data_IF_256787654634
#
_entry.id   IF_256787654634
#
_cell.length_a   1.000
_cell.length_b   1.000
_cell.length_c   1.000
_cell.angle_alpha   90.00
_cell.angle_beta   90.00
_cell.angle_gamma   90.00
#
_symmetry.space_group_name_H-M   'P 1'
#
loop_
_entity.id
_entity.type
_entity.pdbx_description
1 polymer ?
#
# COMPACT_ATOMS: atom_id res chain seq x y z
N UNK A 1 14.68 58.49 -2.68
CA UNK A 1 14.14 59.01 -4.05
C UNK A 1 13.28 58.75 -4.39
N UNK A 2 12.04 59.29 -4.82
CA UNK A 2 10.48 58.79 -5.72
C UNK A 2 11.06 57.60 -6.69
N UNK A 3 9.67 57.03 -6.43
CA UNK A 3 9.20 56.31 -7.69
C UNK A 3 7.88 56.05 -6.98
N UNK A 4 6.62 56.60 -7.57
CA UNK A 4 5.20 56.44 -7.17
C UNK A 4 4.85 55.10 -8.80
N UNK A 5 4.44 54.16 -8.17
CA UNK A 5 3.03 53.71 -9.17
C UNK A 5 1.53 53.72 -8.16
N UNK A 6 0.59 53.90 -9.05
CA UNK A 6 -0.92 54.12 -8.99
C UNK A 6 -1.20 52.64 -8.46
N UNK A 7 -2.31 52.88 -7.48
CA UNK A 7 -3.63 51.78 -7.05
C UNK A 7 -4.31 51.52 -8.26
N UNK A 8 -4.90 50.30 -8.45
CA UNK A 8 -5.51 50.13 -9.36
C UNK A 8 -6.11 48.94 -8.31
N UNK A 9 -7.56 49.96 -7.95
CA UNK A 9 -8.80 49.16 -7.56
C UNK A 9 -9.48 48.38 -8.32
N UNK A 10 -10.09 47.11 -7.82
CA UNK A 10 -11.22 46.42 -8.41
C UNK A 10 -11.73 45.63 -7.34
N UNK A 11 -13.03 45.51 -7.23
CA UNK A 11 -13.32 45.02 -6.40
C UNK A 11 -13.97 43.39 -5.47
N UNK A 12 -14.05 43.31 -4.60
CA UNK A 12 -14.74 42.28 -3.95
C UNK A 12 -15.05 40.79 -4.36
N UNK A 13 -14.09 39.76 -4.22
CA UNK A 13 -14.78 38.33 -3.82
C UNK A 13 -13.70 37.36 -3.15
N UNK A 14 -14.67 37.33 -1.54
CA UNK A 14 -13.67 36.10 -0.56
C UNK A 14 -12.54 36.24 -0.08
N UNK A 15 -12.63 36.76 1.25
CA UNK A 15 -11.60 37.10 2.04
C UNK A 15 -11.15 36.33 2.66
N UNK A 16 -9.95 35.29 2.13
CA UNK A 16 -8.92 34.57 2.03
C UNK A 16 -7.76 35.68 3.85
N UNK A 17 -8.13 34.97 4.27
CA UNK A 17 -7.55 35.98 5.74
C UNK A 17 -5.76 35.33 5.31
N UNK A 18 -5.13 36.53 4.44
CA UNK A 18 -4.05 36.76 4.21
C UNK A 18 -3.16 36.45 5.77
N UNK A 19 -2.43 36.01 6.30
CA UNK A 19 -1.57 35.98 7.23
C UNK A 19 -0.55 37.56 7.36
N UNK A 20 -0.60 38.43 7.92
CA UNK A 20 -0.02 39.84 7.34
C UNK A 20 1.11 39.68 8.68
N UNK A 21 2.28 38.85 8.40
CA UNK A 21 3.53 38.66 9.40
C UNK A 21 3.30 40.18 9.95
N UNK A 22 3.91 41.17 9.40
CA UNK A 22 3.61 42.50 9.47
C UNK A 22 2.71 43.28 10.49
N UNK A 23 1.63 42.34 11.06
CA UNK A 23 0.62 42.61 11.71
C UNK A 23 1.06 41.38 13.36
N UNK A 24 1.79 40.74 13.23
CA UNK A 24 1.86 39.75 14.30
C UNK A 24 2.71 40.42 15.62
N UNK A 25 2.24 40.18 16.93
CA UNK A 25 2.77 41.68 18.13
C UNK A 25 3.47 40.41 18.68
N UNK A 26 4.88 40.23 18.87
CA UNK A 26 5.10 39.14 19.56
C UNK A 26 5.07 39.60 21.46
N UNK A 27 5.07 38.54 22.05
CA UNK A 27 4.59 38.68 23.95
C UNK A 27 5.22 39.42 24.38
N UNK A 28 5.79 39.11 26.03
CA UNK A 28 6.66 39.40 26.61
C UNK A 28 7.82 39.37 26.44
N UNK A 29 7.75 37.68 26.30
CA UNK A 29 9.08 36.69 25.97
C UNK A 29 9.76 36.51 24.66
N UNK A 30 9.06 37.52 23.58
CA UNK A 30 9.09 37.41 22.16
C UNK A 30 8.54 35.96 21.63
N UNK A 31 8.96 35.84 20.39
CA UNK A 31 8.18 34.67 19.47
C UNK A 31 9.02 35.03 18.65
N UNK A 32 9.21 33.12 17.92
CA UNK A 32 10.10 32.97 16.87
C UNK A 32 9.09 32.70 15.89
N UNK A 33 8.60 32.67 14.75
CA UNK A 33 7.63 32.10 13.67
C UNK A 33 8.49 31.29 12.14
N UNK A 34 8.34 30.26 12.08
CA UNK A 34 8.49 29.86 11.05
C UNK A 34 7.64 30.08 9.87
N UNK A 35 7.84 30.88 8.57
CA UNK A 35 6.70 30.69 7.78
C UNK A 35 7.52 29.59 6.59
N UNK A 36 6.27 28.95 6.54
CA UNK A 36 6.43 28.07 5.24
C UNK A 36 5.68 28.33 3.92
N UNK A 37 5.95 29.11 3.16
CA UNK A 37 5.25 29.23 1.77
C UNK A 37 4.41 28.07 1.12
N UNK A 38 4.01 28.61 0.70
CA UNK A 38 3.01 27.47 -0.49
C UNK A 38 3.34 26.28 -1.22
N UNK A 39 4.51 27.75 -1.71
CA UNK A 39 5.21 26.67 -2.81
C UNK A 39 6.57 25.88 -2.97
N UNK A 40 6.89 26.58 -1.56
CA UNK A 40 7.92 25.12 -0.16
C UNK A 40 7.42 23.76 -0.57
N UNK A 41 6.08 23.93 0.08
CA UNK A 41 5.16 22.89 0.17
C UNK A 41 4.61 22.67 -1.04
N UNK A 42 4.34 22.54 -1.56
CA UNK A 42 4.24 22.72 -3.64
C UNK A 42 5.21 21.38 -4.37
N UNK A 43 6.20 22.57 -4.03
CA UNK A 43 7.67 21.77 -4.75
C UNK A 43 8.54 20.98 -3.77
N UNK A 44 8.40 20.49 -2.77
CA UNK A 44 8.77 19.41 -1.97
C UNK A 44 7.30 18.02 -2.02
N UNK A 45 6.22 18.50 -2.48
CA UNK A 45 5.09 17.14 -2.92
C UNK A 45 5.68 16.87 -4.37
N UNK A 46 5.74 18.14 -5.47
CA UNK A 46 5.98 17.78 -6.98
C UNK A 46 7.78 17.13 -7.36
N UNK A 47 7.97 17.45 -6.15
CA UNK A 47 9.81 17.42 -6.62
C UNK A 47 10.34 18.28 -7.89
N UNK A 48 11.22 17.66 -8.92
CA UNK A 48 11.01 18.37 -10.27
C UNK A 48 10.13 18.97 -11.03
N UNK A 49 8.99 18.59 -10.86
CA UNK A 49 7.77 19.01 -11.61
C UNK A 49 7.83 20.43 -11.70
N UNK A 50 7.48 21.02 -12.74
CA UNK A 50 6.84 22.69 -12.96
C UNK A 50 5.54 22.56 -12.28
N UNK A 51 5.55 23.76 -11.56
CA UNK A 51 4.55 24.09 -10.60
C UNK A 51 3.08 24.59 -11.27
N UNK A 52 2.26 24.26 -10.66
CA UNK A 52 1.09 25.23 -11.38
C UNK A 52 1.11 26.83 -10.45
N UNK A 53 0.26 28.06 -11.23
CA UNK A 53 -0.08 28.99 -10.85
C UNK A 53 0.12 29.09 -9.42
N UNK A 54 0.42 30.09 -8.70
CA UNK A 54 -0.03 30.31 -7.33
C UNK A 54 -1.84 30.53 -6.95
N UNK A 55 -2.40 30.88 -8.11
CA UNK A 55 -4.15 30.36 -7.76
C UNK A 55 -4.23 29.64 -7.68
N UNK A 56 -3.72 28.12 -8.02
CA UNK A 56 -3.89 26.99 -8.13
C UNK A 56 -3.28 26.30 -7.19
N UNK A 57 -2.39 26.84 -6.07
CA UNK A 57 -1.56 25.93 -5.91
C UNK A 57 -1.87 25.07 -4.84
N UNK A 58 -3.03 25.63 -4.00
CA UNK A 58 -3.96 24.90 -2.82
C UNK A 58 -4.57 23.92 -3.29
N UNK A 59 -5.44 24.10 -5.13
CA UNK A 59 -5.81 22.75 -5.24
C UNK A 59 -5.66 22.05 -5.79
N UNK A 60 -3.90 22.00 -6.31
CA UNK A 60 -3.08 21.66 -6.50
C UNK A 60 -2.32 20.41 -5.33
N UNK A 61 -2.13 21.04 -4.47
CA UNK A 61 -1.50 20.47 -3.11
C UNK A 61 -2.55 19.37 -2.37
N UNK A 62 -3.97 19.86 -1.87
CA UNK A 62 -4.74 18.95 -1.89
C UNK A 62 -5.37 17.70 -3.13
N UNK A 63 -5.12 17.85 -4.35
CA UNK A 63 -5.23 16.47 -5.20
C UNK A 63 -4.02 15.60 -5.11
N UNK A 64 -3.15 16.38 -5.16
CA UNK A 64 -1.69 15.19 -5.01
C UNK A 64 -1.88 14.74 -3.15
N UNK A 65 -2.55 15.75 -2.17
CA UNK A 65 -2.42 14.54 -1.14
C UNK A 65 -3.45 13.11 -1.08
N UNK A 66 -4.90 13.54 -1.38
CA UNK A 66 -6.55 12.67 -1.75
C UNK A 66 -5.60 11.89 -2.49
N UNK A 67 -5.13 11.82 -3.52
CA UNK A 67 -5.07 10.82 -4.76
C UNK A 67 -3.76 10.12 -4.37
N UNK A 68 -2.59 10.42 -3.58
CA UNK A 68 -2.00 9.95 -2.41
C UNK A 68 -2.12 8.53 -1.59
N UNK A 69 -3.08 8.77 -1.39
CA UNK A 69 -4.14 8.24 -0.15
C UNK A 69 -5.36 7.06 -0.72
N UNK A 70 -5.47 7.28 -2.76
CA UNK A 70 -6.59 6.80 -2.95
C UNK A 70 -5.99 4.76 -3.25
N UNK A 71 -6.96 4.31 -2.42
CA UNK A 71 -6.40 2.52 -2.55
C UNK A 71 -5.68 2.45 -4.01
N UNK A 72 -7.02 2.44 -5.31
CA UNK A 72 -6.10 2.45 -6.29
C UNK A 72 -4.26 2.85 -7.15
N UNK A 73 -4.62 4.47 -6.52
CA UNK A 73 -3.67 5.21 -7.12
C UNK A 73 -2.77 5.50 -5.85
N UNK A 74 -2.43 5.44 -4.57
CA UNK A 74 -1.90 5.12 -3.61
C UNK A 74 -0.15 4.24 -3.96
N UNK A 75 0.31 3.72 -4.64
CA UNK A 75 1.16 2.97 -5.56
C UNK A 75 1.81 3.79 -6.10
N UNK A 76 1.26 4.44 -7.18
CA UNK A 76 1.66 5.54 -8.37
C UNK A 76 2.81 6.27 -7.79
N UNK A 77 4.47 6.20 -8.60
CA UNK A 77 4.99 7.10 -8.20
C UNK A 77 4.90 8.51 -8.18
N UNK A 78 5.45 9.25 -6.95
CA UNK A 78 4.99 10.30 -7.00
C UNK A 78 4.92 11.52 -8.47
N UNK A 79 5.37 11.42 -9.27
CA UNK A 79 5.49 12.01 -10.86
C UNK A 79 4.67 11.50 -11.30
N UNK A 80 3.31 10.53 -11.09
CA UNK A 80 2.88 9.88 -12.07
C UNK A 80 1.37 10.38 -10.91
N UNK A 81 1.46 10.52 -9.75
CA UNK A 81 0.31 11.05 -8.64
C UNK A 81 0.50 12.48 -9.31
N UNK A 82 1.69 13.17 -9.24
CA UNK A 82 1.61 14.98 -9.51
C UNK A 82 1.37 15.11 -11.21
N UNK A 83 1.42 14.44 -12.10
CA UNK A 83 0.90 14.54 -13.59
C UNK A 83 -0.67 14.15 -13.75
N UNK A 84 -1.46 13.10 -12.81
CA UNK A 84 -2.57 12.94 -12.95
C UNK A 84 -3.18 13.91 -12.19
N UNK A 85 -2.75 14.54 -10.82
CA UNK A 85 -3.35 15.72 -10.29
C UNK A 85 -3.34 16.90 -10.97
N UNK A 86 -2.33 17.04 -11.88
CA UNK A 86 -2.04 18.35 -12.94
C UNK A 86 -3.69 18.29 -14.02
N UNK A 87 -3.55 17.29 -14.53
CA UNK A 87 -4.68 15.86 -15.66
C UNK A 87 -6.16 16.23 -14.89
N UNK A 88 -6.63 16.60 -14.03
CA UNK A 88 -7.55 16.50 -13.23
C UNK A 88 -8.86 17.78 -13.66
N UNK A 89 -9.61 17.64 -14.54
CA UNK A 89 -10.34 18.58 -14.81
C UNK A 89 -11.35 19.18 -13.53
N UNK A 90 -11.47 20.77 -13.01
CA UNK A 90 -12.29 20.98 -12.41
C UNK A 90 -14.00 21.23 -12.57
N UNK A 91 -15.24 20.86 -12.18
CA UNK A 91 -16.24 20.95 -13.17
C UNK A 91 -16.84 22.54 -12.47
N UNK A 92 -17.70 22.64 -13.39
CA UNK A 92 -18.76 23.64 -12.78
C UNK A 92 -19.60 23.58 -11.36
N UNK A 93 -20.24 24.64 -10.77
CA UNK A 93 -20.64 23.77 -9.81
C UNK A 93 -21.97 22.83 -9.71
N UNK A 94 -22.90 22.08 -9.08
CA UNK A 94 -23.50 21.05 -9.59
C UNK A 94 -24.98 21.54 -8.32
N UNK A 95 -25.92 21.00 -9.00
CA UNK A 95 -27.15 21.88 -7.68
C UNK A 95 -28.10 20.31 -7.35
N UNK A 96 -28.42 20.39 -5.71
CA UNK A 96 -29.15 19.42 -5.09
C UNK A 96 -29.96 18.78 -6.04
N UNK A 97 -29.54 17.78 -5.88
CA UNK A 97 -30.91 16.69 -6.95
C UNK A 97 -29.92 16.13 -8.33
N UNK A 98 -28.86 16.74 -8.43
CA UNK A 98 -28.59 16.17 -9.76
C UNK A 98 -27.57 15.02 -9.52
N UNK A 99 -28.17 14.30 -10.86
CA UNK A 99 -26.84 12.59 -11.00
C UNK A 99 -25.75 13.15 -12.10
N UNK A 100 -24.59 12.59 -11.20
CA UNK A 100 -23.68 12.70 -11.46
C UNK A 100 -23.62 11.32 -12.49
N UNK A 101 -24.01 10.49 -12.09
CA UNK A 101 -24.30 9.05 -12.93
C UNK A 101 -25.54 8.46 -11.96
N UNK A 102 -26.13 7.45 -12.88
CA UNK A 102 -27.11 6.35 -13.09
C UNK A 102 -26.40 5.03 -12.39
N UNK A 103 -27.06 4.02 -11.64
CA UNK A 103 -26.41 2.77 -11.88
C UNK A 103 -26.64 2.25 -13.29
N UNK A 104 -26.10 1.23 -13.57
CA UNK A 104 -25.90 0.36 -14.88
C UNK A 104 -25.41 0.93 -16.34
N UNK A 105 -24.74 2.56 -15.85
CA UNK A 105 -24.24 3.46 -17.03
C UNK A 105 -22.72 2.86 -17.16
N UNK A 106 -22.43 3.10 -18.56
CA UNK A 106 -21.26 2.44 -18.77
C UNK A 106 -19.89 3.60 -17.78
N UNK A 107 -19.23 3.78 -17.48
CA UNK A 107 -18.10 4.46 -16.67
C UNK A 107 -16.91 4.70 -17.58
N UNK A 108 -16.48 5.99 -17.66
CA UNK A 108 -14.87 6.25 -17.71
C UNK A 108 -14.22 7.67 -17.37
N UNK A 109 -15.57 7.70 -16.21
CA UNK A 109 -14.51 8.73 -15.05
C UNK A 109 -14.55 8.83 -13.39
N UNK A 110 -13.82 9.11 -12.69
CA UNK A 110 -13.73 9.06 -11.61
C UNK A 110 -14.23 10.71 -10.97
N UNK A 111 -14.30 10.53 -9.75
CA UNK A 111 -14.76 12.45 -9.46
C UNK A 111 -14.02 12.17 -7.61
N UNK A 112 -13.64 13.59 -7.70
CA UNK A 112 -13.41 13.72 -6.58
C UNK A 112 -13.79 14.66 -5.67
N UNK A 113 -14.36 14.75 -4.37
CA UNK A 113 -15.37 15.94 -4.29
C UNK A 113 -14.69 16.98 -3.81
N UNK A 114 -14.52 18.02 -4.33
CA UNK A 114 -13.74 19.54 -4.18
C UNK A 114 -14.54 19.92 -3.48
N UNK A 115 -16.32 20.47 -3.09
CA UNK A 115 -16.58 21.34 -2.01
C UNK A 115 -18.25 20.30 -2.13
N UNK A 116 -18.98 20.66 -1.20
CA UNK A 116 -20.66 20.17 -1.22
C UNK A 116 -20.67 18.41 -0.75
N UNK A 117 -21.59 18.04 -1.50
CA UNK A 117 -21.92 16.78 -1.00
C UNK A 117 -22.86 15.83 -1.64
N UNK A 118 -22.15 13.95 -2.10
CA UNK A 118 -23.33 13.21 -2.47
C UNK A 118 -23.57 12.08 -1.47
N UNK A 119 -24.77 11.58 -2.06
CA UNK A 119 -25.35 10.30 -1.76
C UNK A 119 -24.96 9.24 -3.04
N UNK A 120 -24.60 8.14 -2.49
CA UNK A 120 -24.43 6.89 -3.12
C UNK A 120 -26.10 5.77 -2.76
N UNK A 121 -26.29 5.28 -3.59
CA UNK A 121 -27.48 4.39 -3.44
C UNK A 121 -26.92 3.40 -4.46
N UNK A 122 -27.61 2.04 -4.16
CA UNK A 122 -27.38 1.09 -4.49
C UNK A 122 -28.96 0.06 -4.66
N UNK A 123 -29.16 -0.30 -6.07
CA UNK A 123 -30.88 -0.85 -5.68
C UNK A 123 -31.52 -0.16 -5.27
N UNK A 124 -31.41 0.92 -5.02
CA UNK A 124 -32.89 1.72 -4.37
C UNK A 124 -32.13 2.32 -2.86
N UNK A 125 -31.17 1.43 -2.50
CA UNK A 125 -31.01 1.77 -0.82
C UNK A 125 -29.69 2.57 -0.82
N UNK A 126 -29.65 3.44 -0.11
CA UNK A 126 -28.40 4.65 0.56
C UNK A 126 -27.68 3.70 1.47
N UNK A 127 -26.40 3.56 0.18
CA UNK A 127 -24.80 3.01 0.94
C UNK A 127 -24.23 3.69 2.16
N UNK A 128 -24.01 4.80 1.75
CA UNK A 128 -23.21 6.21 1.62
C UNK A 128 -23.54 7.30 1.63
N UNK A 129 -23.27 8.45 2.52
CA UNK A 129 -22.79 9.78 1.89
C UNK A 129 -21.34 10.44 1.84
N UNK A 130 -20.76 11.21 0.64
CA UNK A 130 -19.68 11.17 0.75
C UNK A 130 -19.55 13.18 0.80
N UNK A 131 -18.97 13.42 1.36
CA UNK A 131 -18.33 14.98 1.44
C UNK A 131 -16.68 15.08 0.98
N UNK A 132 -15.93 16.43 0.77
CA UNK A 132 -15.11 17.09 0.81
C UNK A 132 -13.93 16.17 0.60
N UNK A 133 -13.34 16.01 -0.04
CA UNK A 133 -12.27 14.66 -0.32
C UNK A 133 -11.84 13.44 -0.45
N UNK A 134 -13.94 13.00 -0.87
CA UNK A 134 -14.45 11.67 -0.94
C UNK A 134 -13.60 11.47 -2.40
N UNK A 135 -13.59 10.43 -2.79
CA UNK A 135 -13.40 9.73 -4.54
C UNK A 135 -14.40 8.70 -4.55
N UNK A 136 -14.79 8.46 -5.64
CA UNK A 136 -15.85 7.51 -6.30
C UNK A 136 -15.56 7.29 -8.02
N UNK A 137 -16.41 6.25 -8.31
CA UNK A 137 -16.38 5.89 -9.88
C UNK A 137 -14.77 5.54 -10.20
N UNK A 138 -13.41 5.30 -9.50
CA UNK A 138 -12.17 4.89 -9.62
C UNK A 138 -12.20 3.37 -10.19
N UNK A 139 -13.10 2.50 -10.03
CA UNK A 139 -13.31 0.96 -10.25
C UNK A 139 -13.53 1.66 -12.22
N UNK A 140 -13.92 2.49 -12.81
CA UNK A 140 -14.20 2.39 -14.03
C UNK A 140 -12.59 3.23 -14.65
N UNK A 141 -11.96 3.37 -13.90
CA UNK A 141 -10.28 3.28 -14.09
C UNK A 141 -9.69 2.27 -14.92
N UNK A 142 -9.95 1.12 -13.99
CA UNK A 142 -10.02 -0.07 -14.05
C UNK A 142 -10.70 -1.65 -14.80
N UNK A 143 -12.12 -1.35 -14.56
CA UNK A 143 -12.84 -2.26 -15.24
C UNK A 143 -13.78 -1.35 -16.47
N UNK A 144 -14.08 -2.38 -17.26
CA UNK A 144 -14.89 -1.72 -18.48
C UNK A 144 -16.28 -2.58 -17.87
N UNK A 145 -16.59 -1.86 -16.46
CA UNK A 145 -17.88 -2.40 -15.83
C UNK A 145 -18.83 -1.30 -15.65
N UNK A 146 -20.14 -1.52 -15.59
CA UNK A 146 -21.26 -0.56 -15.53
C UNK A 146 -21.12 0.26 -14.17
N UNK A 147 -21.55 1.11 -14.11
CA UNK A 147 -21.65 1.63 -12.40
C UNK A 147 -22.39 0.91 -11.64
N UNK A 148 -21.59 0.71 -10.42
CA UNK A 148 -22.61 -0.38 -9.46
C UNK A 148 -23.56 0.24 -8.50
N UNK A 149 -23.56 1.56 -8.65
CA UNK A 149 -24.42 2.12 -7.83
C UNK A 149 -24.76 3.79 -8.49
N UNK A 150 -25.44 4.59 -7.68
CA UNK A 150 -26.03 5.78 -8.42
C UNK A 150 -25.48 6.86 -7.57
N UNK A 151 -25.00 8.06 -7.93
CA UNK A 151 -24.75 9.07 -7.11
C UNK A 151 -25.38 10.28 -7.74
N UNK A 152 -26.17 11.13 -6.48
CA UNK A 152 -26.78 12.03 -6.47
C UNK A 152 -26.19 13.53 -5.85
N UNK A 153 -26.60 14.37 -6.52
CA UNK A 153 -25.82 15.55 -5.23
C UNK A 153 -26.60 16.26 -4.32
N UNK A 154 -25.97 15.72 -2.82
CA UNK A 154 -27.30 16.71 -1.83
C UNK A 154 -26.98 18.24 -1.46
N UNK A 155 -25.57 19.15 -1.71
CA UNK A 155 -25.55 20.00 -1.45
C UNK A 155 -25.42 20.71 -2.41
N UNK A 156 -25.32 22.18 -1.96
CA UNK A 156 -25.85 23.27 -3.00
C UNK A 156 -23.98 23.88 -3.03
N UNK A 157 -23.71 24.53 -4.60
CA UNK A 157 -22.33 24.53 -5.00
C UNK A 157 -21.34 23.38 -4.81
N UNK A 158 -22.10 22.35 -5.25
CA UNK A 158 -21.17 21.14 -5.17
C UNK A 158 -20.08 20.88 -6.14
N UNK A 159 -18.83 20.54 -5.83
CA UNK A 159 -17.87 20.73 -7.37
C UNK A 159 -16.89 19.35 -7.49
N UNK A 160 -16.41 18.85 -8.79
CA UNK A 160 -16.05 18.19 -8.63
C UNK A 160 -14.25 18.07 -9.24
N UNK A 161 -13.27 17.49 -8.87
CA UNK A 161 -12.48 17.34 -9.88
C UNK A 161 -12.70 15.91 -10.62
N UNK A 162 -12.52 15.80 -11.50
CA UNK A 162 -12.63 14.78 -12.60
C UNK A 162 -11.90 14.10 -13.55
N UNK A 163 -11.54 13.14 -13.22
CA UNK A 163 -10.37 12.33 -14.02
C UNK A 163 -11.04 11.01 -15.08
N UNK A 164 -10.42 11.40 -16.45
CA UNK A 164 -10.84 10.19 -17.16
C UNK A 164 -9.86 8.84 -16.90
N UNK A 165 -10.17 7.86 -17.56
CA UNK A 165 -9.46 6.81 -18.24
C UNK A 165 -8.28 6.97 -18.68
N UNK A 166 -8.77 7.66 -20.47
CA UNK A 166 -7.94 7.86 -20.58
C UNK A 166 -6.39 9.03 -20.73
N UNK A 167 -6.71 9.44 -19.50
CA UNK A 167 -5.66 10.39 -18.36
C UNK A 167 -4.87 9.19 -17.98
N UNK A 168 -5.87 8.71 -17.30
CA UNK A 168 -5.12 7.38 -15.66
C UNK A 168 -3.87 6.60 -16.71
N UNK A 169 -4.68 6.24 -17.89
CA UNK A 169 -4.01 5.33 -19.22
C UNK A 169 -2.77 6.09 -19.60
N UNK A 170 -2.21 7.04 -19.76
CA UNK A 170 -1.21 7.91 -20.28
C UNK A 170 -0.25 7.77 -19.27
N UNK A 171 -0.60 7.42 -18.13
CA UNK A 171 0.42 7.52 -16.68
C UNK A 171 0.75 6.16 -16.04
N UNK A 172 -0.15 5.43 -16.43
CA UNK A 172 0.02 3.79 -16.20
C UNK A 172 0.11 2.98 -16.93
N UNK A 173 1.26 2.24 -16.72
CA UNK A 173 1.58 1.05 -17.72
C UNK A 173 0.51 -0.47 -17.57
N UNK A 174 0.43 -1.05 -18.93
CA UNK A 174 -0.33 -1.87 -18.93
C UNK A 174 -0.23 -2.97 -17.27
N UNK A 175 1.19 -2.82 -17.34
CA UNK A 175 1.32 -4.26 -16.06
C UNK A 175 1.27 -3.93 -15.03
N UNK A 176 1.33 -2.27 -14.80
CA UNK A 176 0.77 -1.58 -13.52
C UNK A 176 -0.50 -1.71 -13.31
N UNK A 177 -1.89 -1.53 -14.49
CA UNK A 177 -3.19 -1.78 -14.70
C UNK A 177 -3.54 -2.91 -14.41
N UNK A 178 -2.66 -3.97 -14.65
CA UNK A 178 -3.49 -5.23 -14.72
C UNK A 178 -3.05 -5.99 -12.82
N UNK A 179 -1.89 -5.29 -12.60
CA UNK A 179 -2.11 -6.11 -11.25
C UNK A 179 -2.86 -4.82 -10.20
N UNK A 180 -3.44 -3.69 -10.21
CA UNK A 180 -4.46 -2.91 -9.64
C UNK A 180 -5.57 -3.67 -10.12
N UNK A 181 -5.96 -3.61 -11.35
CA UNK A 181 -7.45 -4.75 -11.73
C UNK A 181 -7.25 -6.08 -10.89
N UNK A 182 -6.12 -6.96 -10.92
CA UNK A 182 -6.36 -7.96 -10.29
C UNK A 182 -6.69 -7.89 -8.77
N UNK A 183 -5.75 -6.97 -7.95
CA UNK A 183 -5.93 -6.62 -6.48
C UNK A 183 -7.90 -5.90 -6.53
N UNK A 184 -8.31 -5.11 -7.44
CA UNK A 184 -9.26 -4.50 -7.27
C UNK A 184 -10.27 -6.12 -7.03
N UNK A 185 -10.46 -7.03 -7.71
CA UNK A 185 -10.92 -8.47 -7.84
C UNK A 185 -10.95 -9.07 -6.91
N UNK A 186 -9.56 -9.04 -6.02
CA UNK A 186 -9.82 -9.67 -4.49
C UNK A 186 -10.75 -9.14 -3.63
N UNK A 187 -10.87 -7.73 -3.64
CA UNK A 187 -11.65 -7.00 -2.77
C UNK A 187 -13.45 -6.84 -2.83
N UNK A 188 -14.02 -8.37 -3.37
CA UNK A 188 -15.42 -8.26 -3.31
C UNK A 188 -15.99 -8.79 -2.05
N UNK A 189 -16.66 -8.01 -1.40
CA UNK A 189 -16.99 -7.63 0.12
C UNK A 189 -18.53 -8.91 0.36
N UNK A 190 -18.51 -9.47 -0.78
CA UNK A 190 -19.95 -10.23 -1.03
C UNK A 190 -19.33 -11.57 -0.74
N UNK A 191 -17.99 -11.87 -0.84
CA UNK A 191 -17.38 -13.20 -0.57
C UNK A 191 -17.36 -14.35 0.48
N UNK A 192 -17.79 -15.17 0.63
CA UNK A 192 -18.31 -15.97 1.52
C UNK A 192 -17.45 -17.40 1.71
N UNK A 193 -17.30 -18.21 2.15
CA UNK A 193 -16.68 -19.33 2.54
C UNK A 193 -17.60 -20.41 1.72
N UNK A 194 -18.99 -20.40 1.39
CA UNK A 194 -19.90 -20.96 0.52
C UNK A 194 -19.61 -20.99 -1.16
N UNK A 195 -18.90 -19.73 -1.12
CA UNK A 195 -19.15 -19.11 -2.62
C UNK A 195 -17.46 -19.52 -2.94
N UNK A 196 -16.78 -20.66 -2.57
CA UNK A 196 -15.51 -21.02 -2.77
C UNK A 196 -15.19 -22.57 -3.13
N UNK A 197 -15.07 -22.62 -4.34
CA UNK A 197 -14.99 -24.47 -4.44
C UNK A 197 -13.71 -24.46 -4.54
N UNK A 198 -13.40 -25.89 -3.52
CA UNK A 198 -11.78 -26.44 -3.86
C UNK A 198 -11.42 -26.79 -5.09
N UNK A 199 -10.45 -26.49 -5.55
CA UNK A 199 -9.51 -27.12 -6.65
C UNK A 199 -8.52 -27.87 -6.64
N UNK A 200 -7.54 -27.72 -5.50
CA UNK A 200 -6.75 -28.77 -5.25
C UNK A 200 -5.37 -28.24 -4.05
N UNK A 201 -4.90 -29.09 -3.16
CA UNK A 201 -3.87 -28.67 -2.19
C UNK A 201 -2.68 -28.02 -2.95
N UNK A 202 -2.51 -26.94 -2.35
CA UNK A 202 -1.12 -26.74 -2.73
C UNK A 202 0.02 -26.64 -1.73
N UNK A 203 -0.19 -26.74 -0.44
CA UNK A 203 0.91 -26.99 0.26
C UNK A 203 0.07 -27.23 2.01
N UNK A 204 0.91 -27.94 2.96
CA UNK A 204 0.95 -28.35 4.33
C UNK A 204 2.02 -28.02 4.89
N UNK A 205 1.27 -27.06 5.98
CA UNK A 205 2.52 -25.93 6.75
C UNK A 205 2.23 -27.16 8.22
N UNK A 206 3.12 -26.16 9.09
CA UNK A 206 3.09 -26.74 10.70
C UNK A 206 1.72 -26.45 11.26
N UNK A 207 0.81 -26.06 10.81
CA UNK A 207 -0.33 -25.31 11.58
C UNK A 207 -1.84 -25.70 10.75
N UNK A 208 -1.48 -26.12 9.17
CA UNK A 208 -2.63 -26.79 8.59
C UNK A 208 -1.95 -27.00 7.09
N UNK A 209 -3.46 -26.81 6.42
CA UNK A 209 -3.19 -27.18 5.36
C UNK A 209 -4.17 -25.77 4.60
N UNK A 210 -2.89 -25.68 3.33
CA UNK A 210 -3.25 -24.38 2.17
C UNK A 210 -4.00 -25.17 0.85
N UNK A 211 -5.30 -24.87 0.74
CA UNK A 211 -5.92 -25.20 -0.69
C UNK A 211 -5.79 -24.25 -1.79
N UNK A 212 -5.13 -24.31 -2.69
CA UNK A 212 -6.26 -23.65 -4.38
C UNK A 212 -7.88 -23.71 -4.46
N UNK A 213 -8.09 -22.67 -4.18
CA UNK A 213 -9.70 -22.67 -4.35
C UNK A 213 -10.03 -21.01 -5.26
N UNK A 214 -11.17 -21.41 -6.00
CA UNK A 214 -11.95 -20.48 -7.21
C UNK A 214 -13.19 -19.87 -6.65
N UNK A 215 -13.76 -18.66 -6.63
CA UNK A 215 -14.74 -18.42 -6.53
C UNK A 215 -15.38 -18.63 -7.64
N UNK A 216 -16.76 -18.70 -7.16
CA UNK A 216 -17.85 -19.61 -8.18
C UNK A 216 -18.04 -18.90 -8.86
N UNK A 217 -18.56 -17.67 -8.66
CA UNK A 217 -19.39 -16.80 -9.53
C UNK A 217 -18.07 -15.59 -10.50
N UNK A 218 -16.89 -15.62 -10.31
CA UNK A 218 -15.90 -14.55 -10.92
C UNK A 218 -14.83 -15.26 -11.29
N UNK A 219 -14.76 -16.54 -10.86
CA UNK A 219 -13.84 -17.65 -11.29
C UNK A 219 -12.25 -17.17 -10.89
N UNK A 220 -12.23 -15.52 -10.02
CA UNK A 220 -10.80 -15.86 -9.48
C UNK A 220 -10.65 -16.99 -8.20
N UNK A 221 -8.87 -17.07 -8.30
CA UNK A 221 -8.25 -17.94 -7.73
C UNK A 221 -7.85 -17.22 -6.82
N UNK A 222 -8.03 -18.40 -5.81
CA UNK A 222 -7.08 -17.54 -4.30
C UNK A 222 -6.25 -18.74 -4.03
N UNK A 223 -5.69 -18.52 -2.70
CA UNK A 223 -5.15 -20.04 -1.57
C UNK A 223 -6.01 -19.45 -0.35
N UNK A 224 -6.03 -20.40 0.44
CA UNK A 224 -6.78 -21.13 1.53
C UNK A 224 -6.25 -21.50 2.27
N UNK A 225 -5.93 -21.07 3.35
CA UNK A 225 -5.07 -21.43 4.35
C UNK A 225 -6.34 -22.18 5.54
N UNK A 226 -5.97 -23.27 6.40
CA UNK A 226 -6.61 -23.54 7.24
C UNK A 226 -6.09 -24.26 8.53
N UNK A 227 -6.81 -23.50 9.38
CA UNK A 227 -5.62 -23.54 10.88
C UNK A 227 -7.24 -24.50 12.23
N UNK A 228 -7.09 -25.18 12.16
CA UNK A 228 -7.29 -25.72 13.89
C UNK A 228 -7.25 -24.99 14.77
N UNK A 229 -8.88 -24.76 16.01
CA UNK A 229 -8.84 -24.39 16.92
C UNK A 229 -8.45 -24.93 18.28
N UNK A 230 -7.44 -24.41 19.00
CA UNK A 230 -7.60 -25.47 20.21
C UNK A 230 -8.64 -24.46 21.36
N UNK A 231 -9.64 -25.34 22.02
CA UNK A 231 -10.22 -25.09 22.87
C UNK A 231 -11.15 -24.63 22.46
N UNK A 232 -11.71 -24.50 20.98
CA UNK A 232 -12.08 -23.40 20.30
C UNK A 232 -11.84 -21.96 19.96
N UNK A 233 -10.59 -21.71 20.02
CA UNK A 233 -9.74 -20.57 20.06
C UNK A 233 -9.13 -20.48 19.28
N UNK A 234 -8.67 -19.23 18.67
CA UNK A 234 -7.48 -19.69 17.72
C UNK A 234 -6.36 -18.60 18.60
N UNK A 235 -5.13 -19.98 18.15
CA UNK A 235 -3.85 -19.59 19.23
C UNK A 235 -3.59 -17.81 18.88
N UNK A 236 -2.98 -17.83 19.77
CA UNK A 236 -2.41 -15.94 19.69
C UNK A 236 -1.60 -15.90 18.96
N UNK A 237 -0.45 -16.58 18.54
CA UNK A 237 0.62 -16.51 17.53
C UNK A 237 -0.07 -16.55 15.75
N UNK A 238 -1.50 -17.00 15.77
CA UNK A 238 -2.08 -17.34 14.03
C UNK A 238 -2.86 -16.06 14.37
N UNK A 239 -3.20 -15.20 15.69
CA UNK A 239 -3.66 -14.18 15.38
C UNK A 239 -2.95 -12.93 15.19
N UNK A 240 -1.76 -13.08 15.98
CA UNK A 240 -1.07 -11.82 16.16
C UNK A 240 -0.04 -11.74 14.33
N UNK A 241 -0.16 -13.03 13.60
CA UNK A 241 0.36 -13.21 12.20
C UNK A 241 -1.06 -12.56 11.39
N UNK A 242 -1.90 -12.60 11.17
CA UNK A 242 -3.40 -12.04 10.83
C UNK A 242 -3.40 -10.51 11.37
N UNK A 243 -3.12 -10.00 11.91
CA UNK A 243 -3.23 -9.17 12.37
C UNK A 243 -2.27 -8.02 11.46
N UNK A 244 -1.16 -8.64 11.83
CA UNK A 244 0.36 -8.34 10.70
C UNK A 244 0.28 -7.98 9.48
N UNK A 245 0.18 -9.22 9.35
CA UNK A 245 -0.32 -9.02 7.64
C UNK A 245 -1.43 -8.51 7.00
N UNK A 246 -2.79 -8.26 8.00
CA UNK A 246 -3.81 -7.29 7.58
C UNK A 246 -2.96 -6.01 7.86
N UNK A 247 -2.60 -5.39 7.94
CA UNK A 247 -1.35 -4.11 8.33
C UNK A 247 -0.60 -3.81 7.26
N UNK A 248 -0.40 -4.98 6.66
CA UNK A 248 1.21 -5.12 6.01
C UNK A 248 0.57 -4.62 4.57
N UNK A 249 0.35 -3.43 3.78
CA UNK A 249 -0.55 -3.39 3.36
C UNK A 249 0.37 -2.86 2.06
N UNK A 250 1.29 -3.51 1.50
CA UNK A 250 2.73 -3.17 0.44
C UNK A 250 2.11 -4.32 -1.30
N UNK A 251 2.63 -3.75 -2.20
CA UNK A 251 2.49 -4.32 -3.30
C UNK A 251 2.79 -5.50 -3.43
N UNK A 252 4.60 -5.43 -2.62
CA UNK A 252 5.22 -6.69 -2.65
C UNK A 252 5.12 -7.26 -1.47
N UNK A 253 4.20 -7.52 -0.83
CA UNK A 253 4.26 -8.53 0.07
C UNK A 253 2.81 -9.35 -0.07
N UNK A 254 2.00 -10.12 0.46
CA UNK A 254 1.33 -10.98 0.48
C UNK A 254 -0.07 -10.72 0.86
N UNK A 255 -1.07 -10.47 -0.07
CA UNK A 255 -2.29 -9.89 0.29
C UNK A 255 -3.44 -10.84 0.96
N UNK A 256 -3.65 -10.07 2.15
CA UNK A 256 -4.91 -10.81 3.14
C UNK A 256 -5.77 -10.51 2.00
N UNK A 257 -6.79 -11.52 2.04
CA UNK A 257 -8.02 -10.68 1.40
C UNK A 257 -9.09 -11.22 2.01
N UNK A 258 -9.19 -12.24 2.83
CA UNK A 258 -10.72 -11.91 4.05
C UNK A 258 -10.27 -12.76 4.75
N UNK A 259 -10.99 -12.71 6.15
CA UNK A 259 -10.90 -14.67 6.85
C UNK A 259 -12.20 -14.66 7.65
N UNK A 260 -12.47 -16.00 7.55
CA UNK A 260 -13.40 -16.59 8.02
C UNK A 260 -13.03 -17.50 9.21
N UNK A 261 -13.96 -17.60 10.17
CA UNK A 261 -13.96 -18.42 11.21
C UNK A 261 -15.42 -19.53 11.54
N UNK A 262 -15.07 -20.79 11.67
CA UNK A 262 -16.35 -21.55 12.40
C UNK A 262 -16.15 -21.98 13.74
N UNK A 263 -16.73 -22.31 14.23
CA UNK A 263 -16.40 -23.54 15.41
C UNK A 263 -15.64 -23.74 15.72
N UNK A 264 -14.84 -24.60 15.10
CA UNK A 264 -13.45 -25.94 14.78
C UNK A 264 -12.05 -25.36 14.01
N UNK A 265 -12.85 -24.01 13.30
CA UNK A 265 -11.28 -23.63 12.26
C UNK A 265 -11.27 -22.07 11.97
N UNK A 266 -10.41 -20.95 11.92
CA UNK A 266 -10.12 -20.39 10.67
C UNK A 266 -9.48 -20.51 9.82
N UNK A 267 -10.11 -19.93 9.09
CA UNK A 267 -9.86 -19.82 7.10
C UNK A 267 -8.91 -18.91 7.02
N UNK A 268 -8.15 -18.14 6.30
CA UNK A 268 -7.19 -17.38 5.93
C UNK A 268 -7.02 -17.26 4.15
N UNK A 269 -7.81 -16.37 3.46
CA UNK A 269 -8.14 -16.36 2.40
C UNK A 269 -6.47 -14.92 1.80
N UNK A 270 -6.07 -15.63 0.66
CA UNK A 270 -5.11 -14.37 0.70
C UNK A 270 -5.16 -14.57 -0.80
N UNK A 271 -4.19 -13.49 -1.77
CA UNK A 271 -3.61 -13.93 -2.98
C UNK A 271 -3.33 -15.07 -3.31
N UNK A 272 -3.29 -15.88 -4.44
CA UNK A 272 -2.41 -16.79 -5.02
C UNK A 272 -1.13 -16.13 -5.83
N UNK A 273 -0.27 -16.77 -5.03
CA UNK A 273 1.26 -16.62 -5.50
C UNK A 273 1.59 -17.98 -6.70
N UNK A 274 1.75 -17.22 -8.17
CA UNK A 274 2.14 -18.62 -8.79
C UNK A 274 3.94 -19.03 -9.16
N UNK A 275 4.27 -17.81 -9.28
CA UNK A 275 6.10 -17.84 -9.63
C UNK A 275 6.89 -18.60 -9.08
N UNK A 276 6.88 -19.52 -7.82
CA UNK A 276 7.44 -20.24 -7.46
C UNK A 276 8.44 -19.09 -6.29
N UNK A 277 9.50 -19.79 -5.92
CA UNK A 277 10.15 -19.58 -4.67
C UNK A 277 11.17 -18.76 -5.51
N UNK A 278 11.97 -17.37 -5.22
CA UNK A 278 12.83 -16.72 -5.65
C UNK A 278 14.12 -17.57 -5.89
N UNK A 279 14.18 -18.43 -4.94
CA UNK A 279 15.36 -18.95 -5.05
C UNK A 279 15.78 -20.07 -6.28
N UNK A 280 14.46 -21.25 -6.09
CA UNK A 280 14.82 -22.09 -7.20
C UNK A 280 14.71 -21.18 -8.88
N UNK A 281 13.99 -20.14 -8.85
CA UNK A 281 14.12 -19.58 -10.68
C UNK A 281 15.38 -19.09 -10.58
N UNK A 282 16.60 -18.71 -9.55
CA UNK A 282 17.66 -18.05 -9.53
C UNK A 282 18.83 -19.59 -9.65
N UNK A 283 18.99 -20.43 -8.79
CA UNK A 283 19.53 -21.10 -8.45
C UNK A 283 19.46 -22.23 -10.28
N UNK A 284 18.34 -22.68 -10.50
CA UNK A 284 17.90 -23.44 -11.62
C UNK A 284 18.33 -22.78 -12.87
N UNK A 285 18.43 -21.23 -13.02
CA UNK A 285 18.55 -20.66 -14.42
C UNK A 285 19.83 -19.97 -14.29
N UNK A 286 20.32 -19.14 -13.37
CA UNK A 286 21.54 -18.24 -13.18
C UNK A 286 22.72 -18.92 -12.73
N UNK A 287 22.88 -19.13 -11.69
CA UNK A 287 23.78 -19.35 -10.54
C UNK A 287 23.94 -18.60 -9.86
N UNK A 288 24.59 -17.15 -10.63
CA UNK A 288 24.91 -16.06 -9.62
C UNK A 288 24.06 -14.74 -10.12
N UNK A 289 23.54 -13.88 -9.41
CA UNK A 289 23.07 -12.96 -9.87
C UNK A 289 23.71 -11.73 -10.52
N UNK A 290 23.12 -11.48 -11.37
CA UNK A 290 23.76 -10.41 -12.56
C UNK A 290 23.62 -8.90 -11.55
N UNK A 291 24.15 -8.09 -11.88
CA UNK A 291 23.85 -6.68 -10.62
C UNK A 291 22.76 -6.03 -10.70
N UNK A 292 21.89 -6.14 -12.24
CA UNK A 292 21.00 -5.95 -12.20
C UNK A 292 19.35 -6.54 -11.78
N UNK A 293 20.06 -8.25 -11.91
CA UNK A 293 19.12 -8.73 -11.06
C UNK A 293 18.96 -8.81 -9.46
N UNK A 294 19.93 -8.25 -8.66
CA UNK A 294 20.78 -8.29 -7.41
C UNK A 294 19.65 -7.37 -6.86
N UNK A 295 20.13 -5.62 -7.52
CA UNK A 295 19.41 -4.64 -7.29
C UNK A 295 17.69 -4.35 -7.55
N UNK A 296 17.50 -5.27 -8.18
CA UNK A 296 16.00 -5.78 -8.42
C UNK A 296 15.07 -5.94 -7.44
N UNK A 297 15.82 -7.13 -6.87
CA UNK A 297 15.26 -7.93 -6.02
C UNK A 297 15.52 -7.52 -4.68
N UNK A 298 16.57 -7.11 -4.51
CA UNK A 298 17.13 -6.38 -3.47
C UNK A 298 16.24 -5.30 -3.10
N UNK A 299 16.59 -4.08 -4.33
CA UNK A 299 15.66 -2.98 -3.82
C UNK A 299 14.14 -3.24 -3.41
N UNK A 300 13.66 -4.41 -4.29
CA UNK A 300 11.92 -4.82 -3.74
C UNK A 300 11.99 -4.71 -2.20
N UNK A 301 13.13 -6.17 -1.47
CA UNK A 301 12.85 -6.01 -0.58
C UNK A 301 13.28 -5.36 0.63
N UNK A 302 14.20 -4.18 -0.16
CA UNK A 302 14.31 -2.54 1.02
C UNK A 302 12.92 -2.27 0.88
N UNK A 303 11.99 -1.94 0.16
CA UNK A 303 10.68 -1.21 -0.11
C UNK A 303 9.61 -1.96 0.95
N UNK A 304 10.11 -3.28 0.89
CA UNK A 304 9.20 -3.77 2.04
C UNK A 304 9.55 -3.56 3.59
N UNK A 305 10.83 -4.00 3.64
CA UNK A 305 11.33 -3.47 5.20
C UNK A 305 11.09 -2.34 5.52
N UNK A 306 11.28 -1.32 4.55
CA UNK A 306 10.96 -0.34 4.86
C UNK A 306 9.38 0.50 5.29
N UNK A 307 8.29 -0.57 4.58
CA UNK A 307 6.94 -0.16 4.73
C UNK A 307 6.82 -0.91 5.73
N UNK A 308 7.84 -1.91 6.15
CA UNK A 308 6.70 -2.47 7.31
C UNK A 308 7.81 -1.92 8.98
N UNK A 309 9.37 -1.36 8.59
CA UNK A 309 9.10 -1.08 9.96
C UNK A 309 8.74 0.65 9.96
N UNK A 310 8.28 1.66 9.18
CA UNK A 310 7.82 2.52 9.52
C UNK A 310 6.02 1.80 10.54
N UNK A 311 5.89 0.92 9.64
CA UNK A 311 4.19 0.53 10.69
C UNK A 311 5.35 -0.30 12.22
N UNK A 312 6.24 -0.21 12.55
CA UNK A 312 7.36 -0.61 12.98
C UNK A 312 7.30 -2.56 13.58
N UNK A 313 7.19 -2.81 12.47
CA UNK A 313 7.05 -4.39 12.36
C UNK A 313 8.23 -5.18 12.07
N UNK A 314 9.07 -5.79 12.98
CA UNK A 314 10.00 -6.62 12.49
C UNK A 314 9.75 -7.67 11.95
N UNK A 315 10.06 -8.10 10.82
CA UNK A 315 10.03 -9.56 10.18
C UNK A 315 10.85 -10.87 10.85
N UNK A 316 11.52 -10.65 10.82
CA UNK A 316 12.60 -12.01 12.11
C UNK A 316 13.20 -12.72 10.95
N UNK A 317 12.59 -13.29 10.13
CA UNK A 317 12.72 -14.28 9.38
C UNK A 317 13.16 -14.71 7.63
N UNK A 318 13.99 -13.17 6.97
CA UNK A 318 14.12 -12.70 5.94
C UNK A 318 14.97 -14.05 5.46
N UNK A 319 14.52 -14.93 4.57
CA UNK A 319 14.81 -15.87 3.70
C UNK A 319 14.78 -16.00 2.54
N UNK A 320 15.43 -16.79 1.30
CA UNK A 320 14.64 -17.22 0.15
C UNK A 320 13.46 -17.85 0.21
N UNK A 321 13.26 -19.02 0.96
CA UNK A 321 11.92 -19.15 1.14
C UNK A 321 11.12 -18.64 1.60
N UNK A 322 11.08 -17.60 2.12
CA UNK A 322 9.75 -16.31 2.43
C UNK A 322 9.84 -15.50 1.39
N UNK A 323 10.28 -15.53 0.40
CA UNK A 323 10.67 -14.63 -0.75
C UNK A 323 10.02 -15.45 -2.12
N UNK A 324 8.40 -15.25 -2.32
CA UNK A 324 8.26 -15.58 -3.89
C UNK A 324 7.75 -14.55 -4.62
N UNK A 325 8.02 -14.90 -6.02
CA UNK A 325 7.15 -14.27 -7.51
C UNK A 325 5.80 -14.63 -8.06
N UNK A 326 5.32 -13.32 -8.17
CA UNK A 326 4.09 -13.27 -9.15
C UNK A 326 4.10 -13.61 -10.49
N UNK A 327 3.23 -14.00 -11.61
CA UNK A 327 3.04 -14.32 -12.59
C UNK A 327 3.91 -13.19 -13.59
N UNK A 328 4.05 -12.03 -12.83
CA UNK A 328 4.89 -11.00 -13.84
C UNK A 328 6.15 -10.79 -13.29
N UNK A 329 6.76 -11.85 -12.13
CA UNK A 329 8.43 -11.85 -11.66
C UNK A 329 8.42 -10.34 -10.71
N UNK A 330 7.64 -10.32 -9.79
CA UNK A 330 7.64 -9.36 -8.98
C UNK A 330 7.71 -9.87 -8.00
N UNK A 331 8.03 -9.57 -6.81
CA UNK A 331 8.60 -10.00 -5.37
C UNK A 331 7.21 -9.86 -4.69
N UNK A 332 7.23 -11.01 -3.75
CA UNK A 332 5.89 -11.00 -2.70
C UNK A 332 6.71 -11.81 -1.54
N UNK A 333 6.78 -11.46 -0.13
CA UNK A 333 6.97 -11.58 1.02
C UNK A 333 5.97 -12.50 1.32
N UNK A 334 5.85 -13.51 2.03
CA UNK A 334 5.13 -14.42 2.51
C UNK A 334 5.36 -14.65 3.87
N UNK A 335 4.92 -15.34 4.37
CA UNK A 335 4.73 -15.60 5.62
C UNK A 335 5.44 -14.72 6.77
N UNK A 336 4.29 -14.37 7.89
CA UNK A 336 4.26 -13.27 9.16
C UNK A 336 4.61 -14.20 10.05
N UNK A 337 4.91 -15.33 10.75
CA UNK A 337 4.38 -16.56 11.50
C UNK A 337 5.56 -16.04 12.90
N UNK A 338 6.83 -15.47 12.36
CA UNK A 338 7.88 -14.69 13.03
C UNK A 338 7.56 -13.17 13.19
N UNK A 339 6.93 -12.54 12.51
CA UNK A 339 6.94 -11.10 12.83
C UNK A 339 6.73 -10.97 14.10
N UNK A 340 6.73 -9.59 14.58
CA UNK A 340 6.31 -9.23 15.66
C UNK A 340 6.07 -7.45 15.23
N UNK A 341 5.15 -7.26 16.32
CA UNK A 341 4.98 -5.24 16.60
C UNK A 341 5.81 -4.86 17.47
N UNK A 342 6.41 -4.10 17.49
CA UNK A 342 7.30 -3.48 17.77
C UNK A 342 7.11 -1.73 18.24
N UNK A 343 5.79 -1.43 17.99
CA UNK A 343 5.22 0.22 18.19
C UNK A 343 6.00 0.44 19.97
N UNK A 344 5.19 -0.33 20.60
CA UNK A 344 5.14 -0.36 21.98
C UNK A 344 6.57 -0.48 22.98
N UNK A 345 7.69 -0.97 21.85
CA UNK A 345 8.74 -1.93 22.58
C UNK A 345 10.31 -1.42 21.46
N UNK A 346 11.03 -1.03 21.88
CA UNK A 346 11.77 -0.69 21.03
C UNK A 346 12.74 -1.77 20.97
N UNK A 347 12.98 -2.70 21.57
CA UNK A 347 13.94 -3.60 21.89
C UNK A 347 12.82 -5.30 22.23
N UNK A 348 13.41 -5.95 21.62
CA UNK A 348 13.08 -7.69 21.68
C UNK A 348 14.15 -8.79 22.33
N UNK A 349 13.73 -9.74 22.78
CA UNK A 349 14.97 -11.03 23.32
C UNK A 349 14.47 -12.43 23.00
N UNK A 350 13.00 -12.61 22.29
CA UNK A 350 13.45 -14.07 22.17
C UNK A 350 13.97 -13.99 20.44
N UNK A 351 14.87 -15.68 20.59
CA UNK A 351 15.76 -16.35 20.17
C UNK A 351 14.89 -16.57 18.56
N UNK A 352 14.56 -16.18 17.37
CA UNK A 352 13.94 -16.77 16.25
C UNK A 352 14.56 -16.24 15.37
N UNK A 353 13.82 -17.45 13.82
CA UNK A 353 14.37 -17.10 12.56
C UNK A 353 14.75 -18.20 11.53
N UNK A 354 15.69 -18.13 10.87
CA UNK A 354 16.91 -19.39 10.60
C UNK A 354 18.29 -19.13 10.57
N UNK A 355 19.11 -19.80 11.53
CA UNK A 355 20.30 -19.35 12.25
C UNK A 355 21.05 -18.70 11.01
N UNK A 356 21.04 -19.18 9.66
CA UNK A 356 21.99 -18.62 8.77
C UNK A 356 22.18 -17.24 8.46
N UNK A 357 20.95 -16.68 8.30
CA UNK A 357 20.39 -15.52 8.40
C UNK A 357 20.37 -14.30 9.55
N UNK A 358 20.34 -14.99 10.92
CA UNK A 358 20.13 -14.39 12.18
C UNK A 358 21.25 -13.07 12.07
N UNK A 359 20.69 -12.01 12.60
CA UNK A 359 22.11 -10.91 13.45
C UNK A 359 22.69 -11.26 14.52
N UNK A 360 23.77 -10.77 14.94
CA UNK A 360 24.64 -11.43 16.22
C UNK A 360 23.99 -11.17 17.29
N UNK A 361 23.40 -9.63 17.10
CA UNK A 361 22.51 -8.89 18.19
C UNK A 361 21.41 -10.39 18.48
N UNK A 362 21.39 -11.30 17.72
CA UNK A 362 20.01 -12.08 18.57
C UNK A 362 20.65 -12.67 19.45
N UNK A 363 21.58 -13.46 19.39
CA UNK A 363 22.47 -14.83 20.16
C UNK A 363 23.22 -13.87 21.40
N UNK A 364 23.48 -12.77 21.01
CA UNK A 364 24.27 -11.52 22.31
C UNK A 364 23.40 -11.13 23.47
N UNK A 365 22.13 -11.40 23.14
CA UNK A 365 20.84 -11.47 24.24
C UNK A 365 20.79 -9.61 24.80
N UNK A 366 21.47 -9.03 24.52
CA UNK A 366 21.30 -7.46 24.67
C UNK A 366 19.99 -7.08 24.20
N UNK A 367 18.84 -7.83 23.32
CA UNK A 367 17.95 -7.07 22.99
C UNK A 367 18.24 -6.64 21.52
N UNK A 368 17.19 -6.51 20.47
CA UNK A 368 17.09 -6.31 18.68
C UNK A 368 16.00 -5.70 18.47
N UNK A 369 16.63 -5.04 17.98
CA UNK A 369 15.25 -4.01 17.08
C UNK A 369 15.23 -5.08 15.78
N UNK A 370 14.54 -3.50 14.35
CA UNK A 370 14.17 -3.56 13.33
C UNK A 370 15.11 -3.97 12.51
N UNK A 371 16.52 -3.19 12.84
CA UNK A 371 18.14 -3.58 12.30
C UNK A 371 18.43 -4.76 11.81
N UNK A 372 18.06 -6.18 12.62
CA UNK A 372 18.02 -7.69 12.40
C UNK A 372 17.76 -7.98 10.99
N UNK A 373 16.59 -6.94 10.48
CA UNK A 373 16.19 -7.74 9.02
C UNK A 373 16.93 -6.97 8.00
N UNK A 374 17.87 -6.27 8.35
CA UNK A 374 18.65 -5.82 7.45
C UNK A 374 20.41 -6.63 7.07
N UNK A 375 20.00 -6.89 8.07
CA UNK A 375 21.57 -8.06 8.59
C UNK A 375 20.98 -9.12 7.54
N UNK A 376 19.65 -9.70 7.77
CA UNK A 376 19.31 -10.79 6.81
C UNK A 376 18.85 -10.62 5.66
N UNK A 377 18.90 -9.15 5.29
CA UNK A 377 18.67 -9.16 3.70
C UNK A 377 20.53 -8.79 3.47
N UNK A 378 21.18 -8.46 4.17
CA UNK A 378 22.77 -8.39 3.56
C UNK A 378 22.93 -9.93 3.24
N UNK A 379 22.77 -10.87 4.37
CA UNK A 379 22.55 -12.60 4.16
C UNK A 379 22.51 -12.72 2.85
N UNK A 380 20.70 -12.76 2.29
CA UNK A 380 20.70 -13.10 1.05
C UNK A 380 21.35 -12.13 -0.25
N UNK A 381 21.58 -10.92 -0.03
CA UNK A 381 22.35 -10.28 -1.22
C UNK A 381 23.38 -10.43 -1.34
N UNK A 382 24.02 -11.11 -0.67
CA UNK A 382 25.61 -11.86 -0.66
C UNK A 382 25.37 -13.04 -0.89
N UNK A 383 24.29 -13.96 -0.57
CA UNK A 383 23.89 -15.42 -1.55
C UNK A 383 23.76 -15.48 -2.64
N UNK A 384 22.65 -14.00 -3.10
CA UNK A 384 21.93 -13.66 -4.37
C UNK A 384 23.21 -13.62 -5.43
N UNK A 385 24.49 -12.90 -4.64
CA UNK A 385 25.53 -12.44 -5.91
C UNK A 385 26.80 -13.30 -5.75
N UNK A 386 27.11 -13.57 -4.79
CA UNK A 386 28.30 -14.94 -4.58
C UNK A 386 27.99 -16.31 -4.86
N UNK A 387 26.08 -16.97 -4.58
CA UNK A 387 25.86 -18.03 -5.02
C UNK A 387 26.24 -19.10 -3.45
N UNK A 388 26.33 -18.39 -2.63
CA UNK A 388 27.08 -19.36 -1.26
C UNK A 388 26.44 -18.49 0.09
N UNK A 389 26.41 -18.92 1.45
CA UNK A 389 26.26 -18.11 2.03
C UNK A 389 27.59 -17.24 2.85
N UNK A 390 27.43 -16.58 2.88
CA UNK A 390 28.89 -15.82 3.71
C UNK A 390 29.28 -16.40 5.11
N UNK A 391 28.47 -17.30 5.77
CA UNK A 391 28.59 -17.67 7.23
C UNK A 391 28.30 -19.38 7.47
N UNK A 392 28.37 -20.63 7.91
CA UNK A 392 28.06 -21.80 7.73
C UNK A 392 28.08 -22.55 6.41
N UNK A 393 29.03 -22.15 5.92
CA UNK A 393 29.09 -23.38 4.84
C UNK A 393 30.16 -24.54 4.88
N UNK A 394 30.87 -24.68 5.81
CA UNK A 394 31.61 -25.50 5.87
C UNK A 394 30.79 -26.49 7.45
N UNK A 395 29.89 -26.15 8.23
CA UNK A 395 29.23 -26.68 8.89
C UNK A 395 27.59 -26.76 9.13
N UNK A 396 26.91 -28.08 9.24
CA UNK A 396 25.51 -27.71 9.46
C UNK A 396 25.50 -27.24 11.03
N UNK A 397 26.47 -27.64 12.02
CA UNK A 397 25.60 -27.64 13.13
C UNK A 397 25.47 -25.83 14.03
N UNK A 398 24.59 -25.59 14.41
CA UNK A 398 23.92 -24.68 14.59
C UNK A 398 24.86 -23.52 15.35
N UNK A 399 26.01 -23.98 16.03
CA UNK A 399 26.97 -23.62 17.49
C UNK A 399 27.96 -23.08 16.58
N UNK A 400 28.66 -23.90 15.31
CA UNK A 400 29.58 -23.57 14.64
C UNK A 400 29.47 -22.22 13.76
N UNK A 401 28.27 -22.64 13.41
CA UNK A 401 27.47 -20.89 12.45
C UNK A 401 27.20 -19.99 13.36
N UNK A 402 26.44 -20.04 14.72
CA UNK A 402 26.52 -19.12 15.56
C UNK A 402 28.05 -18.27 16.08
N UNK A 403 28.61 -19.12 16.64
CA UNK A 403 30.24 -18.94 16.08
C UNK A 403 31.31 -17.96 15.13
N UNK A 404 30.88 -18.41 14.08
CA UNK A 404 31.08 -17.84 12.88
C UNK A 404 30.55 -16.43 13.01
N UNK A 405 29.38 -16.45 12.96
CA UNK A 405 28.28 -14.77 12.99
C UNK A 405 29.32 -14.19 14.23
N UNK A 406 29.50 -14.51 15.21
CA UNK A 406 30.02 -13.89 16.47
C UNK A 406 31.25 -13.61 16.54
N UNK A 407 32.29 -13.98 15.20
CA UNK A 407 33.98 -13.75 15.35
C UNK A 407 33.78 -12.31 14.34
#
# INVERSE_FOLDING_TARGET
>A
MLCSSKAYESPKASAKRVLRPDRLVAGETGGRIALVPLEGIARSLSGDMELPEPAELMDYISKVLIISRLPVLKRLANFQVCSISKALDSTDPWRPGEIVFDQGEAGDKFYIVMSGGVRVDVDGVLLRELGKGACFGERALLFDEKRSGKVTVTEPDTRFWVGTRDVFEKFVTKNMRDDLRERAKLQDWTLSLKNLRHVRMIGVGAFGSVRLVEHVKTGARYALKRIKKEDGQVPMEIQEECNLLAMASHPFVLQLVKSFQTEKSLYILTELITGGQLYEQMRDKMGTASRRHAQFYTGSLVLILEALHLAGVAYRDLKPENVMLDSQGYVKLVDFGLAKDMRDQSKTFTIVGTVYYMAPDIFVGRGYGLEVDFWSLGIMLYELVCGRLPFGNESAEEDDIIAAVLE
#
